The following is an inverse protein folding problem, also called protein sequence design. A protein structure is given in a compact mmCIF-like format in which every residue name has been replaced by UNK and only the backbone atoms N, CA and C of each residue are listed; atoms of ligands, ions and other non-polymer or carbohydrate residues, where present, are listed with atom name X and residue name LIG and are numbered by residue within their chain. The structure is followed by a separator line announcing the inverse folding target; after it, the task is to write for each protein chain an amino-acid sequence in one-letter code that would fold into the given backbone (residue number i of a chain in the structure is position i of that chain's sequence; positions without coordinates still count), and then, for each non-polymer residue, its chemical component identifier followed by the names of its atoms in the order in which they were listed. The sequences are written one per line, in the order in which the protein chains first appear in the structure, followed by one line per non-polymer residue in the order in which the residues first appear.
data_IF_298206745814
#
_entry.id   IF_298206745814
#
_cell.length_a   1.000
_cell.length_b   1.000
_cell.length_c   1.000
_cell.angle_alpha   90.00
_cell.angle_beta   90.00
_cell.angle_gamma   90.00
#
_symmetry.space_group_name_H-M   'P 1'
#
loop_
_entity.id
_entity.type
_entity.pdbx_description
1 polymer ?
#
# COMPACT_ATOMS: atom_id res chain seq x y z
N UNK A 1 -8.43 10.33 11.23
CA UNK A 1 -8.92 10.24 9.93
C UNK A 1 -9.58 8.79 9.26
N UNK A 2 -10.79 8.47 9.10
CA UNK A 2 -11.21 7.59 8.43
C UNK A 2 -11.05 6.86 7.02
N UNK A 3 -10.76 5.18 7.17
CA UNK A 3 -10.50 4.55 6.16
C UNK A 3 -11.55 5.39 4.93
N UNK A 4 -10.53 5.99 3.53
CA UNK A 4 -11.24 5.89 2.62
C UNK A 4 -12.00 5.01 2.22
N UNK A 5 -13.30 5.31 1.47
CA UNK A 5 -14.51 4.69 0.89
C UNK A 5 -14.04 4.46 -0.90
N UNK A 6 -13.94 3.73 -1.05
CA UNK A 6 -13.30 3.22 -2.44
C UNK A 6 -14.39 2.45 -3.22
N UNK A 7 -15.06 3.12 -4.41
CA UNK A 7 -15.86 3.07 -5.18
C UNK A 7 -15.12 1.41 -5.68
N UNK A 8 -16.46 0.46 -5.98
CA UNK A 8 -16.74 -0.69 -6.73
C UNK A 8 -15.59 -0.46 -8.62
N UNK A 9 -15.97 0.30 -9.29
CA UNK A 9 -15.05 0.49 -10.10
C UNK A 9 -13.91 1.18 -10.47
N UNK A 10 -13.29 1.58 -8.57
CA UNK A 10 -12.18 2.24 -8.93
C UNK A 10 -11.75 3.32 -9.96
N UNK A 11 -11.76 4.41 -9.50
CA UNK A 11 -11.94 6.02 -10.47
C UNK A 11 -10.78 6.59 -9.99
N UNK A 12 -10.36 7.82 -10.89
CA UNK A 12 -9.12 8.30 -10.80
C UNK A 12 -9.76 9.16 -9.08
N UNK A 13 -10.98 9.47 -8.45
CA UNK A 13 -11.18 10.49 -7.36
C UNK A 13 -10.81 9.28 -6.07
N UNK A 14 -11.21 8.06 -6.45
CA UNK A 14 -10.55 6.62 -5.11
C UNK A 14 -8.63 7.02 -4.69
N UNK A 15 -8.27 7.41 -6.24
CA UNK A 15 -6.50 7.39 -5.94
C UNK A 15 -6.23 8.87 -5.29
N UNK A 16 -7.58 9.87 -5.26
CA UNK A 16 -7.13 11.12 -4.40
C UNK A 16 -7.49 10.67 -3.18
N UNK A 17 -8.65 9.86 -3.06
CA UNK A 17 -8.91 9.95 -1.75
C UNK A 17 -7.64 9.11 -1.18
N UNK A 18 -7.13 8.38 -1.52
CA UNK A 18 -6.21 6.97 -1.17
C UNK A 18 -4.95 7.67 -0.70
N UNK A 19 -4.42 8.75 -1.65
CA UNK A 19 -3.73 9.75 -1.76
C UNK A 19 -3.42 10.47 -0.65
N UNK A 20 -4.55 11.22 -0.41
CA UNK A 20 -5.15 12.14 0.79
C UNK A 20 -5.00 11.70 2.01
N UNK A 21 -5.41 10.71 2.42
CA UNK A 21 -5.56 9.70 3.34
C UNK A 21 -4.08 9.90 4.28
N UNK A 22 -3.53 9.07 3.25
CA UNK A 22 -1.95 8.61 3.50
C UNK A 22 -0.90 9.52 3.71
N UNK A 23 -1.45 10.80 3.00
CA UNK A 23 -0.36 12.14 3.52
C UNK A 23 -0.94 12.53 4.64
N UNK A 24 -2.40 12.82 5.19
CA UNK A 24 -2.80 13.08 6.44
C UNK A 24 -2.52 12.34 7.33
N UNK A 25 -2.11 10.88 7.02
CA UNK A 25 -1.29 10.52 8.22
C UNK A 25 -0.34 9.98 8.45
N UNK A 26 0.51 10.26 7.48
CA UNK A 26 2.08 10.27 7.73
C UNK A 26 3.08 11.77 8.13
N UNK A 27 1.87 13.02 7.18
CA UNK A 27 2.85 14.17 7.43
C UNK A 27 3.50 14.68 8.25
N UNK A 28 2.91 14.05 9.63
CA UNK A 28 4.26 14.33 10.91
C UNK A 28 5.10 13.41 11.30
N UNK A 29 4.97 12.19 10.71
CA UNK A 29 5.84 10.70 10.84
C UNK A 29 7.47 11.36 9.88
N UNK A 30 8.14 10.74 10.79
CA UNK A 30 9.80 10.78 10.39
C UNK A 30 9.84 9.66 9.17
N UNK A 31 11.29 9.77 8.65
CA UNK A 31 11.24 9.29 7.04
C UNK A 31 11.34 7.46 7.82
N UNK A 32 11.88 7.17 8.76
CA UNK A 32 11.41 5.76 9.02
C UNK A 32 10.61 5.36 9.52
N UNK A 33 9.56 6.15 10.49
CA UNK A 33 8.14 5.81 10.92
C UNK A 33 7.33 5.97 9.11
N UNK A 34 7.66 6.42 8.50
CA UNK A 34 7.02 6.67 7.25
C UNK A 34 7.80 5.11 6.71
N UNK A 35 8.97 4.85 6.36
CA UNK A 35 9.27 3.82 5.68
C UNK A 35 8.46 1.86 6.57
N UNK A 36 8.96 2.08 8.02
CA UNK A 36 7.89 1.05 8.74
C UNK A 36 6.14 0.76 7.85
N UNK A 37 5.62 1.98 8.27
CA UNK A 37 4.20 2.38 8.01
C UNK A 37 3.62 1.72 6.43
N UNK A 38 4.76 1.86 5.35
CA UNK A 38 4.31 1.69 4.11
C UNK A 38 4.44 0.50 4.37
N UNK A 39 5.87 -0.47 4.72
CA UNK A 39 6.27 -1.97 4.92
C UNK A 39 5.31 -2.91 5.39
N UNK A 40 4.79 -2.05 6.41
CA UNK A 40 3.66 -2.73 7.32
C UNK A 40 2.32 -3.12 6.63
N UNK A 41 1.82 -2.26 5.74
CA UNK A 41 0.64 -2.03 4.83
C UNK A 41 0.82 -3.24 3.83
N UNK A 42 2.36 -3.21 3.13
CA UNK A 42 2.65 -4.03 1.80
C UNK A 42 2.53 -5.38 2.58
N UNK A 43 2.69 -5.98 3.66
CA UNK A 43 2.85 -7.11 3.63
C UNK A 43 1.61 -7.57 4.78
N UNK A 44 1.03 -6.58 5.41
CA UNK A 44 -0.73 -7.02 5.63
C UNK A 44 -0.88 -7.23 3.91
N UNK A 45 -1.07 -6.28 3.28
CA UNK A 45 -1.96 -6.93 1.71
C UNK A 45 -1.25 -8.36 1.03
N UNK A 46 -0.39 -8.27 1.17
CA UNK A 46 0.44 -9.84 0.64
C UNK A 46 0.10 -10.76 1.54
N UNK A 47 0.21 -10.54 2.58
CA UNK A 47 -0.67 -11.93 3.42
C UNK A 47 -1.97 -12.23 3.18
N UNK A 48 -2.85 -10.83 2.70
CA UNK A 48 -4.20 -11.23 2.42
C UNK A 48 -4.51 -12.11 0.80
N UNK A 49 -3.60 -11.71 0.12
CA UNK A 49 -3.88 -11.91 -1.37
C UNK A 49 -2.82 -13.28 -1.12
N UNK A 50 -2.39 -14.00 -0.67
CA UNK A 50 -2.05 -15.29 -0.38
C UNK A 50 -0.23 -15.51 -1.31
N UNK A 51 -0.04 -13.93 -1.69
CA UNK A 51 1.34 -14.05 -2.34
C UNK A 51 2.48 -13.98 -1.13
N UNK A 52 3.30 -15.55 -1.41
CA UNK A 52 4.50 -15.50 -0.64
C UNK A 52 5.42 -14.92 -1.14
N UNK A 53 6.79 -14.50 -0.43
CA UNK A 53 8.15 -13.89 -0.76
C UNK A 53 8.50 -14.85 -1.97
N UNK A 54 8.09 -16.20 -2.30
CA UNK A 54 8.94 -16.99 -3.48
C UNK A 54 8.54 -16.79 -4.19
N UNK A 55 6.96 -16.40 -4.33
CA UNK A 55 6.35 -16.12 -5.59
C UNK A 55 7.31 -14.67 -6.14
N UNK A 56 7.17 -13.35 -5.58
CA UNK A 56 7.57 -12.54 -5.96
C UNK A 56 8.90 -12.55 -6.35
N UNK A 57 9.81 -13.06 -5.66
CA UNK A 57 11.28 -13.56 -6.23
C UNK A 57 11.08 -14.40 -7.75
N UNK A 58 10.18 -15.56 -7.60
CA UNK A 58 10.46 -16.11 -9.24
C UNK A 58 9.79 -14.79 -10.23
N UNK A 59 8.81 -14.01 -10.11
CA UNK A 59 8.36 -13.57 -11.08
C UNK A 59 9.25 -12.17 -11.56
N UNK A 60 10.02 -12.12 -10.16
CA UNK A 60 11.36 -10.85 -10.20
C UNK A 60 12.27 -11.63 -11.43
N UNK A 61 12.83 -12.60 -11.40
CA UNK A 61 13.52 -13.26 -12.46
C UNK A 61 13.38 -13.22 -13.40
N UNK A 62 11.93 -13.57 -13.71
CA UNK A 62 11.41 -13.73 -15.32
C UNK A 62 11.74 -12.18 -15.93
N UNK A 63 11.56 -10.99 -15.19
CA UNK A 63 11.41 -9.71 -15.75
C UNK A 63 12.71 -9.42 -15.78
N UNK A 64 13.80 -10.09 -15.64
CA UNK A 64 15.26 -9.74 -15.50
C UNK A 64 15.97 -10.80 -16.28
#
# INVERSE_FOLDING_TARGET
MTKPDISKDFTIDDIHKIREYNYEYTKGLSVAEKSTYYKSKAEAFLKEAGITPKTIATEIRKVM
#
